data_IF_446909517122
#
_entry.id   IF_446909517122
#
_cell.length_a   1.000
_cell.length_b   1.000
_cell.length_c   1.000
_cell.angle_alpha   90.00
_cell.angle_beta   90.00
_cell.angle_gamma   90.00
#
_symmetry.space_group_name_H-M   'P 1'
#
loop_
_entity.id
_entity.type
_entity.pdbx_description
1 polymer ?
#
# COMPACT_ATOMS: atom_id res chain seq x y z
N UNK A 1 -58.03 33.52 21.98
CA UNK A 1 -57.53 32.29 21.65
C UNK A 1 -56.53 32.68 20.49
N UNK A 2 -55.29 33.46 20.83
CA UNK A 2 -54.02 31.94 21.42
C UNK A 2 -52.99 31.57 20.33
N UNK A 3 -52.62 31.79 19.94
CA UNK A 3 -50.83 32.60 20.70
C UNK A 3 -50.53 33.60 20.40
N UNK A 4 -49.23 34.00 21.05
CA UNK A 4 -48.43 35.44 21.18
C UNK A 4 -47.38 34.94 21.18
N UNK A 5 -46.18 35.77 20.48
CA UNK A 5 -44.45 36.09 20.43
C UNK A 5 -43.67 35.16 21.64
N UNK A 6 -42.20 34.96 20.88
CA UNK A 6 -40.86 35.44 21.78
C UNK A 6 -39.88 34.83 21.38
N UNK A 7 -38.93 35.84 20.49
CA UNK A 7 -37.52 36.37 21.01
C UNK A 7 -36.84 35.14 20.85
N UNK A 8 -35.84 35.77 19.68
CA UNK A 8 -34.35 35.86 19.79
C UNK A 8 -33.05 34.98 20.26
N UNK A 9 -32.32 34.68 19.90
CA UNK A 9 -30.69 34.02 20.13
C UNK A 9 -30.37 33.19 20.98
N UNK A 10 -29.58 31.86 20.37
CA UNK A 10 -28.39 31.62 20.55
C UNK A 10 -27.58 30.79 19.78
N UNK A 11 -26.74 31.42 19.28
CA UNK A 11 -25.62 30.58 18.41
C UNK A 11 -24.52 31.15 19.38
N UNK A 12 -23.65 29.95 19.77
CA UNK A 12 -22.13 30.26 20.59
C UNK A 12 -22.39 29.24 21.29
N UNK A 13 -21.28 28.28 21.65
CA UNK A 13 -20.96 27.38 22.87
C UNK A 13 -20.87 26.14 23.10
N UNK A 14 -20.13 25.33 22.29
CA UNK A 14 -20.48 23.53 22.70
C UNK A 14 -19.18 23.57 22.20
N UNK A 15 -17.44 23.43 22.57
CA UNK A 15 -16.43 22.86 21.82
C UNK A 15 -15.21 23.26 23.05
N UNK A 16 -16.09 23.92 24.10
CA UNK A 16 -14.55 23.74 24.65
C UNK A 16 -14.55 23.09 26.33
N UNK A 17 -16.11 22.41 26.54
CA UNK A 17 -15.70 21.59 27.69
C UNK A 17 -14.78 20.00 27.68
N UNK A 18 -14.91 19.75 26.10
CA UNK A 18 -14.52 17.95 25.93
C UNK A 18 -12.35 18.12 26.19
N UNK A 19 -12.60 19.26 26.23
CA UNK A 19 -10.55 19.29 26.08
C UNK A 19 -10.23 19.83 27.16
N UNK A 20 -11.31 20.40 28.49
CA UNK A 20 -10.65 20.65 29.81
C UNK A 20 -10.85 19.60 30.81
N UNK A 21 -11.72 18.03 30.27
CA UNK A 21 -12.35 17.05 30.61
C UNK A 21 -10.80 16.05 30.45
N UNK A 22 -10.53 15.90 28.94
CA UNK A 22 -9.29 15.51 28.36
C UNK A 22 -8.06 15.74 29.28
N UNK A 23 -8.08 17.05 29.85
CA UNK A 23 -6.81 17.40 30.11
C UNK A 23 -6.63 17.54 31.37
N UNK A 24 -7.72 16.71 32.50
CA UNK A 24 -8.01 16.52 33.61
C UNK A 24 -7.31 14.99 33.61
N UNK A 25 -7.95 14.44 33.44
CA UNK A 25 -7.90 12.77 32.63
C UNK A 25 -6.32 12.22 32.77
N UNK A 26 -5.73 13.45 31.72
CA UNK A 26 -4.39 12.88 31.54
C UNK A 26 -3.17 13.95 32.60
N UNK A 27 -3.64 14.42 33.77
CA UNK A 27 -3.06 14.94 34.48
C UNK A 27 -2.88 13.76 35.85
N UNK A 28 -4.24 12.94 36.04
CA UNK A 28 -4.64 11.95 36.44
C UNK A 28 -3.64 10.39 36.18
N UNK A 29 -3.55 10.97 34.98
CA UNK A 29 -2.73 9.68 34.21
C UNK A 29 -1.34 9.77 34.76
N UNK A 30 -1.19 10.76 34.85
CA UNK A 30 1.04 11.25 35.08
C UNK A 30 0.96 11.13 36.29
N UNK A 31 0.22 10.53 37.52
CA UNK A 31 0.13 10.65 39.10
C UNK A 31 1.16 11.73 39.38
N UNK A 32 0.81 13.29 39.57
CA UNK A 32 1.13 13.97 40.21
C UNK A 32 -0.06 14.81 41.18
N UNK A 33 0.03 14.13 42.25
CA UNK A 33 -0.60 14.91 43.15
C UNK A 33 0.43 14.79 44.42
N UNK A 34 1.09 15.99 44.80
CA UNK A 34 1.84 16.00 46.41
C UNK A 34 1.01 15.79 47.27
N UNK A 35 0.91 14.77 48.00
CA UNK A 35 1.01 14.21 49.59
C UNK A 35 1.16 13.12 50.03
N UNK A 36 2.20 12.54 50.78
CA UNK A 36 2.36 11.54 51.49
C UNK A 36 2.68 10.30 50.94
N UNK A 37 3.76 9.46 50.65
CA UNK A 37 3.95 8.28 51.33
C UNK A 37 3.52 7.00 50.76
N UNK A 38 4.70 6.11 50.27
CA UNK A 38 4.80 4.52 49.85
C UNK A 38 4.08 4.38 48.99
N UNK A 39 4.82 3.36 47.74
CA UNK A 39 5.24 2.46 47.21
C UNK A 39 3.59 1.70 46.99
N UNK A 40 3.36 1.14 45.90
CA UNK A 40 3.22 0.40 44.99
C UNK A 40 2.13 0.63 44.04
N UNK A 41 2.16 1.40 42.69
CA UNK A 41 1.43 1.19 41.45
C UNK A 41 2.40 0.24 40.84
N UNK A 42 1.00 -0.84 40.83
CA UNK A 42 0.85 -1.79 40.25
C UNK A 42 0.94 -2.29 38.78
N UNK A 43 1.63 -3.34 38.25
CA UNK A 43 1.34 -2.99 36.65
C UNK A 43 0.27 -3.13 35.92
N UNK A 44 0.77 -2.61 34.75
CA UNK A 44 -0.44 -2.15 33.27
C UNK A 44 -1.27 -0.83 33.39
N UNK A 45 -0.03 -0.17 32.49
CA UNK A 45 -1.33 1.42 31.94
C UNK A 45 -2.43 0.25 31.23
N UNK A 46 -3.54 0.48 31.69
CA UNK A 46 -4.27 0.17 31.25
C UNK A 46 -4.65 0.71 29.49
N UNK A 47 -5.40 -0.34 29.20
CA UNK A 47 -5.09 -0.46 27.27
C UNK A 47 -6.29 0.71 27.37
N UNK A 48 -7.04 1.30 28.30
CA UNK A 48 -7.85 2.61 27.82
C UNK A 48 -6.86 3.70 27.94
N UNK A 49 -6.18 3.87 28.95
CA UNK A 49 -5.21 5.00 29.01
C UNK A 49 -4.55 4.73 28.36
N UNK A 50 -3.47 4.08 27.67
CA UNK A 50 -2.58 3.95 26.36
C UNK A 50 -2.93 4.49 25.33
N UNK A 51 -4.60 4.09 25.08
CA UNK A 51 -5.21 4.36 24.20
C UNK A 51 -5.78 5.86 24.02
N UNK A 52 -6.31 6.58 25.32
CA UNK A 52 -6.51 8.13 25.48
C UNK A 52 -5.33 8.80 24.74
N UNK A 53 -4.51 8.59 25.55
CA UNK A 53 -3.14 9.21 25.41
C UNK A 53 -2.19 9.04 23.81
N UNK A 54 -3.00 8.21 23.27
CA UNK A 54 -2.74 8.37 21.70
C UNK A 54 -3.92 9.07 21.11
N UNK A 55 -4.96 8.90 21.25
CA UNK A 55 -5.93 9.71 20.67
C UNK A 55 -5.44 10.86 20.66
N UNK A 56 -5.12 11.75 21.96
CA UNK A 56 -5.00 13.25 22.58
C UNK A 56 -3.31 13.42 21.67
N UNK A 57 -2.75 12.85 21.30
CA UNK A 57 -1.66 13.07 21.08
C UNK A 57 -1.72 13.18 19.56
N UNK A 58 -2.38 11.87 18.94
CA UNK A 58 -2.58 12.73 17.38
C UNK A 58 -3.05 14.03 17.12
N UNK A 59 -4.39 14.22 17.98
CA UNK A 59 -4.88 15.72 17.82
C UNK A 59 -3.71 16.70 18.13
N UNK A 60 -3.08 16.55 19.12
CA UNK A 60 -1.95 17.31 19.37
C UNK A 60 -1.08 17.64 18.07
N UNK A 61 -1.08 16.37 17.66
CA UNK A 61 0.06 16.75 16.15
C UNK A 61 -0.89 17.16 15.44
N UNK A 62 -2.40 17.07 14.94
CA UNK A 62 -3.15 17.38 14.13
C UNK A 62 -2.98 19.12 13.75
N UNK A 63 -2.87 19.75 15.70
CA UNK A 63 -3.25 21.14 15.82
C UNK A 63 -2.28 21.57 15.93
N UNK A 64 -1.43 21.00 16.14
CA UNK A 64 0.27 22.26 16.69
C UNK A 64 1.16 21.69 14.91
N UNK A 65 1.01 21.02 14.29
CA UNK A 65 2.16 20.22 13.69
C UNK A 65 1.45 20.11 12.19
N UNK A 66 0.56 20.64 11.57
CA UNK A 66 0.09 20.43 10.61
C UNK A 66 0.47 20.32 9.39
N UNK A 67 2.00 21.05 9.55
CA UNK A 67 2.91 20.69 8.46
C UNK A 67 3.75 19.02 8.18
N UNK A 68 3.43 19.06 9.30
CA UNK A 68 3.86 17.37 9.34
C UNK A 68 3.55 16.02 8.21
N UNK A 69 3.82 15.67 7.45
CA UNK A 69 2.84 14.76 6.70
C UNK A 69 3.24 13.50 7.68
N UNK A 70 2.35 12.58 7.43
CA UNK A 70 2.79 11.13 7.98
C UNK A 70 2.79 10.94 9.79
N UNK A 71 1.79 11.75 10.13
CA UNK A 71 1.37 11.71 11.84
C UNK A 71 1.19 10.74 12.37
N UNK A 72 0.29 9.87 11.70
CA UNK A 72 0.38 8.44 12.33
C UNK A 72 1.49 7.37 12.41
N UNK A 73 2.75 7.70 11.57
CA UNK A 73 4.01 7.15 11.50
C UNK A 73 4.39 7.38 12.45
N UNK A 74 4.67 8.95 13.15
CA UNK A 74 5.46 9.64 13.81
C UNK A 74 4.44 9.23 15.47
N UNK A 75 3.06 9.26 15.31
CA UNK A 75 2.35 8.67 16.93
C UNK A 75 2.85 6.66 16.99
N UNK A 76 2.96 6.32 16.04
CA UNK A 76 3.10 4.70 16.33
C UNK A 76 4.60 4.84 16.49
N UNK A 77 5.93 6.20 16.39
CA UNK A 77 7.26 5.55 16.74
C UNK A 77 7.52 6.24 18.11
N UNK A 78 6.46 7.34 18.34
CA UNK A 78 6.71 8.09 19.78
C UNK A 78 6.43 7.18 20.84
N UNK A 79 5.06 6.16 20.40
CA UNK A 79 4.35 4.82 21.10
C UNK A 79 5.44 3.68 21.04
N UNK A 80 6.50 3.66 20.58
CA UNK A 80 7.28 2.24 19.99
C UNK A 80 7.86 1.86 21.44
N UNK A 81 8.28 3.00 22.80
CA UNK A 81 9.17 2.74 23.78
C UNK A 81 7.80 1.47 25.03
N UNK A 82 6.41 1.32 24.30
CA UNK A 82 5.59 0.95 25.45
C UNK A 82 5.10 -0.65 24.33
N UNK A 83 5.84 -0.71 23.28
CA UNK A 83 5.78 -2.05 22.40
C UNK A 83 6.81 -3.02 23.19
N UNK A 84 8.01 -2.89 23.92
CA UNK A 84 8.66 -3.31 23.83
C UNK A 84 9.78 -2.78 24.86
N UNK A 85 9.62 -4.15 26.22
CA UNK A 85 10.92 -4.00 27.15
C UNK A 85 12.35 -3.73 26.57
N UNK A 86 12.76 -2.12 26.88
CA UNK A 86 13.71 -2.03 26.82
C UNK A 86 14.85 -1.57 27.89
N UNK A 87 13.94 -2.34 29.15
CA UNK A 87 15.16 -2.29 30.51
C UNK A 87 14.94 -0.50 31.19
N UNK A 88 13.98 0.50 30.38
CA UNK A 88 13.85 2.03 30.52
C UNK A 88 12.29 1.81 30.73
N UNK A 89 11.73 2.53 31.74
CA UNK A 89 10.65 2.71 31.90
C UNK A 89 9.95 3.85 30.95
N UNK A 90 8.60 3.99 30.06
CA UNK A 90 8.20 4.95 29.28
C UNK A 90 7.83 6.49 30.34
N UNK A 91 7.98 5.99 31.48
CA UNK A 91 7.71 7.23 32.29
C UNK A 91 9.15 8.11 32.81
N UNK A 92 10.15 7.32 32.96
CA UNK A 92 11.06 7.79 32.94
C UNK A 92 11.76 8.51 32.00
N UNK A 93 11.58 7.70 30.45
CA UNK A 93 12.10 8.73 29.62
C UNK A 93 10.93 10.03 28.85
N UNK A 94 10.26 9.93 29.24
CA UNK A 94 9.36 11.20 29.13
C UNK A 94 9.68 12.11 30.47
N UNK A 95 9.71 11.92 31.60
CA UNK A 95 9.86 13.09 32.69
C UNK A 95 11.11 13.67 32.69
N UNK A 96 12.43 12.49 32.88
CA UNK A 96 13.75 13.12 32.99
C UNK A 96 14.72 13.75 31.52
N UNK A 97 15.58 14.10 32.23
CA UNK A 97 16.06 15.40 31.19
C UNK A 97 17.09 14.64 30.66
N UNK A 98 18.08 13.75 30.82
CA UNK A 98 18.44 12.45 29.77
C UNK A 98 17.64 11.42 29.63
N UNK A 99 16.35 11.29 29.80
CA UNK A 99 15.56 10.44 29.71
C UNK A 99 15.39 9.62 28.15
N UNK A 100 15.36 10.56 27.41
CA UNK A 100 15.24 10.36 25.47
C UNK A 100 17.03 9.73 24.83
N UNK A 101 18.00 10.42 25.46
CA UNK A 101 19.09 9.69 25.28
C UNK A 101 19.42 8.52 25.84
N UNK A 102 18.96 8.28 27.14
CA UNK A 102 18.97 6.92 27.77
C UNK A 102 18.52 5.64 26.79
N UNK A 103 17.41 6.06 26.70
CA UNK A 103 16.52 5.50 25.43
C UNK A 103 17.05 5.28 24.29
N UNK A 104 17.46 6.28 23.48
CA UNK A 104 18.18 6.21 21.92
C UNK A 104 19.44 5.03 22.59
N UNK A 105 20.23 4.84 23.52
CA UNK A 105 21.30 3.96 23.57
C UNK A 105 20.62 3.05 23.66
N UNK A 106 19.43 2.43 24.43
CA UNK A 106 18.43 1.59 24.22
C UNK A 106 17.96 0.89 22.53
N UNK A 107 17.41 1.69 22.33
CA UNK A 107 17.24 1.41 20.65
C UNK A 107 18.26 1.35 19.83
N UNK A 108 19.28 1.94 20.18
CA UNK A 108 20.46 1.34 19.36
C UNK A 108 20.72 -0.08 19.66
N UNK A 109 21.09 -0.65 20.88
CA UNK A 109 21.22 -1.91 20.86
C UNK A 109 19.85 -2.62 20.42
N UNK A 110 18.87 -2.45 20.56
CA UNK A 110 17.44 -3.62 20.60
C UNK A 110 17.70 -3.57 18.63
N UNK A 111 18.26 -2.34 17.93
CA UNK A 111 17.82 -2.12 16.43
C UNK A 111 19.01 -3.20 16.10
N UNK A 112 20.49 -3.05 16.72
CA UNK A 112 21.16 -3.61 16.34
C UNK A 112 21.18 -5.35 16.42
N UNK A 113 20.48 -5.74 17.67
CA UNK A 113 20.64 -6.70 17.80
C UNK A 113 19.34 -7.69 16.86
N UNK A 114 18.72 -6.67 16.72
CA UNK A 114 17.58 -7.38 15.64
C UNK A 114 17.98 -7.33 14.02
N UNK A 115 19.50 -6.28 13.69
CA UNK A 115 20.08 -6.65 12.19
C UNK A 115 19.57 -5.79 12.02
N UNK A 116 19.10 -4.66 12.34
CA UNK A 116 18.66 -3.53 11.73
C UNK A 116 19.92 -2.68 10.66
N UNK A 117 19.97 -2.46 9.02
CA UNK A 117 21.24 -1.59 8.45
C UNK A 117 21.76 -0.74 9.29
N UNK A 118 21.33 0.16 9.71
CA UNK A 118 21.54 1.41 10.50
C UNK A 118 20.76 1.51 11.49
N UNK A 119 21.16 1.16 12.83
CA UNK A 119 20.55 1.13 14.18
C UNK A 119 20.91 2.63 14.96
N UNK A 120 21.60 3.17 14.46
CA UNK A 120 22.05 4.71 15.01
C UNK A 120 21.23 5.47 14.72
N UNK A 121 20.85 5.41 13.14
CA UNK A 121 19.95 6.79 12.60
C UNK A 121 18.26 6.09 12.59
N UNK A 122 17.79 4.77 12.93
CA UNK A 122 16.69 4.05 13.41
C UNK A 122 16.41 4.74 15.03
N UNK A 123 17.32 4.79 15.74
CA UNK A 123 17.45 5.06 16.78
C UNK A 123 16.97 6.64 17.01
N UNK A 124 17.67 7.75 16.12
CA UNK A 124 17.52 8.66 16.29
C UNK A 124 16.17 9.36 15.81
N UNK A 125 15.40 8.64 14.26
CA UNK A 125 14.11 8.92 14.34
C UNK A 125 13.13 8.65 15.63
N UNK A 126 13.21 7.99 15.80
CA UNK A 126 12.32 7.33 17.34
C UNK A 126 12.70 8.43 18.40
N UNK A 127 13.71 8.77 19.05
CA UNK A 127 14.02 9.53 19.46
C UNK A 127 13.71 10.62 19.32
N UNK A 128 13.57 11.79 18.14
CA UNK A 128 12.78 12.59 17.44
C UNK A 128 11.22 12.50 17.92
N UNK A 129 10.37 11.97 17.61
CA UNK A 129 9.37 11.47 17.34
C UNK A 129 8.90 11.11 18.91
N UNK A 130 9.76 10.55 19.55
CA UNK A 130 8.95 10.78 21.16
C UNK A 130 9.19 11.83 21.98
N UNK A 131 10.42 13.09 21.40
CA UNK A 131 10.51 14.35 21.69
C UNK A 131 9.03 14.80 21.59
N UNK A 132 8.12 14.59 20.61
CA UNK A 132 6.84 15.47 20.13
C UNK A 132 6.05 15.40 21.37
N UNK A 133 5.84 13.50 21.70
CA UNK A 133 5.30 13.00 23.01
C UNK A 133 5.46 14.04 23.98
N UNK A 134 6.79 14.13 24.32
CA UNK A 134 7.27 14.50 25.81
C UNK A 134 6.79 15.33 25.55
N UNK A 135 6.28 16.53 24.25
CA UNK A 135 5.83 17.95 24.14
C UNK A 135 4.81 17.86 24.54
N UNK A 136 3.91 17.04 24.65
CA UNK A 136 2.64 16.73 24.57
C UNK A 136 2.35 16.58 25.84
N UNK A 137 3.08 15.49 26.35
CA UNK A 137 2.83 15.07 27.88
C UNK A 137 3.33 16.21 29.00
N UNK A 138 4.36 16.95 28.90
CA UNK A 138 4.74 18.23 29.51
C UNK A 138 4.65 19.27 29.51
N UNK A 139 3.29 19.94 28.03
CA UNK A 139 2.77 20.97 27.82
C UNK A 139 4.21 22.17 27.47
N UNK A 140 5.41 21.78 26.78
CA UNK A 140 6.57 22.67 26.53
C UNK A 140 7.25 22.61 25.21
N UNK A 141 6.91 23.58 24.50
CA UNK A 141 6.86 23.43 23.03
C UNK A 141 8.51 23.49 22.47
N UNK A 142 9.25 22.56 21.92
CA UNK A 142 10.57 23.36 21.58
C UNK A 142 10.72 23.12 19.85
N UNK A 143 11.37 24.16 19.30
CA UNK A 143 11.24 24.41 18.46
C UNK A 143 12.74 23.85 17.53
N UNK A 144 12.26 23.27 16.00
CA UNK A 144 13.41 22.36 15.07
C UNK A 144 13.98 23.73 14.23
N UNK A 145 15.11 23.79 14.40
CA UNK A 145 16.24 24.31 13.67
C UNK A 145 16.96 23.05 12.55
N UNK A 146 16.91 23.38 10.84
CA UNK A 146 16.87 22.74 10.06
C UNK A 146 18.44 22.79 9.79
N UNK A 147 19.05 21.79 9.97
CA UNK A 147 20.35 21.93 9.20
C UNK A 147 20.67 21.01 7.72
N UNK A 148 21.09 21.93 6.89
CA UNK A 148 21.43 22.11 5.16
C UNK A 148 22.04 20.82 4.16
N UNK A 149 22.17 19.64 5.23
CA UNK A 149 22.85 18.53 4.65
C UNK A 149 22.00 17.61 3.96
N UNK A 150 20.59 17.54 4.08
CA UNK A 150 20.06 16.26 3.98
C UNK A 150 19.01 16.14 2.61
N UNK A 151 19.08 17.43 1.92
CA UNK A 151 18.78 17.75 0.32
C UNK A 151 18.64 16.28 -0.72
N UNK A 152 20.03 15.66 -0.44
CA UNK A 152 20.43 14.65 -1.51
C UNK A 152 20.32 13.68 -1.03
N UNK A 153 20.13 13.48 0.06
CA UNK A 153 19.78 11.77 0.59
C UNK A 153 18.13 11.79 0.56
N UNK A 154 17.54 12.83 1.22
CA UNK A 154 16.19 12.47 1.13
C UNK A 154 14.80 12.27 0.22
N UNK A 155 15.77 12.82 -1.34
CA UNK A 155 15.57 12.12 -2.58
C UNK A 155 15.64 10.74 -2.80
N UNK A 156 16.51 9.86 -2.57
CA UNK A 156 16.58 8.62 -2.41
C UNK A 156 15.95 7.33 -1.42
N UNK A 157 15.89 8.10 -0.54
CA UNK A 157 14.92 7.37 0.72
C UNK A 157 13.26 7.04 0.84
N UNK A 158 12.83 8.42 -0.34
CA UNK A 158 11.49 8.47 -0.33
C UNK A 158 10.62 7.52 -1.18
N UNK A 159 11.44 6.54 -1.83
CA UNK A 159 10.91 5.30 -2.54
C UNK A 159 11.05 4.08 -2.44
N UNK A 160 11.79 3.64 -0.75
CA UNK A 160 11.09 2.20 -0.45
C UNK A 160 10.55 2.37 0.47
N UNK A 161 9.17 1.76 0.87
CA UNK A 161 8.48 0.79 1.92
C UNK A 161 7.98 1.99 2.35
N UNK A 162 6.39 2.04 1.84
CA UNK A 162 5.10 2.17 2.81
C UNK A 162 4.73 1.06 3.56
N UNK A 163 4.99 0.61 4.63
CA UNK A 163 3.86 -0.43 5.35
C UNK A 163 2.29 0.44 5.24
N UNK A 164 1.55 -0.04 4.40
CA UNK A 164 0.20 0.41 4.39
C UNK A 164 -0.62 -0.91 5.15
N UNK A 165 -0.71 -0.69 6.17
CA UNK A 165 -1.82 -0.90 7.46
C UNK A 165 -3.26 -1.12 6.83
N UNK A 166 -3.65 -0.77 5.63
CA UNK A 166 -4.62 -0.95 4.45
C UNK A 166 -5.11 -1.81 4.10
N UNK A 167 -3.72 -2.90 3.07
CA UNK A 167 -4.14 -3.84 2.25
C UNK A 167 -4.48 -5.29 3.38
N UNK A 168 -5.69 -5.61 3.05
CA UNK A 168 -6.05 -6.99 3.92
C UNK A 168 -5.26 -8.25 3.63
N UNK A 169 -4.94 -9.21 4.68
CA UNK A 169 -4.26 -10.14 3.66
C UNK A 169 -5.23 -10.94 2.90
N UNK A 170 -4.47 -11.52 2.29
CA UNK A 170 -5.42 -12.49 1.06
C UNK A 170 -6.26 -13.55 1.69
N UNK A 171 -7.81 -13.70 1.58
CA UNK A 171 -8.32 -15.15 1.83
C UNK A 171 -9.24 -15.32 0.73
N UNK A 172 -10.27 -16.01 1.20
CA UNK A 172 -11.25 -16.41 0.45
C UNK A 172 -11.97 -15.05 0.40
N UNK A 173 -12.51 -15.03 1.62
CA UNK A 173 -13.80 -14.00 1.88
C UNK A 173 -13.47 -12.40 1.61
N UNK A 174 -11.79 -12.08 1.20
CA UNK A 174 -11.32 -11.19 0.25
C UNK A 174 -11.75 -11.16 -1.24
N UNK A 175 -10.81 -12.10 -1.89
CA UNK A 175 -10.95 -13.07 -3.32
C UNK A 175 -12.89 -12.46 -3.58
N UNK A 176 -13.61 -13.05 -3.12
CA UNK A 176 -14.98 -13.11 -2.96
C UNK A 176 -15.41 -11.48 -3.09
N UNK A 177 -15.25 -10.72 -1.97
CA UNK A 177 -15.67 -9.68 -1.86
C UNK A 177 -15.35 -8.50 -3.21
N UNK A 178 -14.53 -8.94 -3.92
CA UNK A 178 -13.50 -8.46 -5.26
C UNK A 178 -13.82 -8.92 -6.25
N UNK A 179 -14.68 -9.67 -6.37
CA UNK A 179 -15.15 -10.24 -7.43
C UNK A 179 -16.58 -9.95 -7.81
N UNK A 180 -17.46 -9.65 -6.09
CA UNK A 180 -18.69 -9.04 -6.35
C UNK A 180 -19.04 -7.76 -7.03
N UNK A 181 -17.74 -7.00 -6.43
CA UNK A 181 -17.49 -5.51 -7.10
C UNK A 181 -17.70 -5.31 -8.20
N UNK A 182 -16.77 -6.80 -8.80
CA UNK A 182 -16.09 -6.52 -10.44
C UNK A 182 -17.71 -6.74 -11.30
N UNK A 183 -18.65 -7.27 -10.80
CA UNK A 183 -20.07 -7.15 -11.19
C UNK A 183 -20.60 -5.58 -11.58
N UNK A 184 -20.45 -5.06 -10.56
CA UNK A 184 -20.88 -3.69 -10.78
C UNK A 184 -20.36 -2.72 -11.01
N UNK A 185 -19.09 -2.89 -11.98
CA UNK A 185 -18.33 -1.69 -13.11
C UNK A 185 -18.63 -2.07 -14.25
N UNK A 186 -19.83 -1.43 -14.39
CA UNK A 186 -20.69 -1.73 -15.68
C UNK A 186 -19.84 -1.17 -17.14
N UNK A 187 -18.64 -0.65 -17.31
CA UNK A 187 -17.87 -0.04 -18.38
C UNK A 187 -16.70 -1.23 -18.40
N UNK A 188 -16.28 -2.13 -17.79
CA UNK A 188 -15.10 -2.66 -17.73
C UNK A 188 -16.44 -4.58 -17.60
N UNK A 189 -17.00 -4.35 -17.25
CA UNK A 189 -18.05 -5.80 -17.91
C UNK A 189 -18.47 -5.39 -19.30
N UNK A 190 -18.68 -4.60 -19.68
CA UNK A 190 -19.45 -4.68 -21.46
C UNK A 190 -17.98 -4.25 -21.87
N UNK A 191 -16.83 -4.27 -21.43
CA UNK A 191 -15.48 -4.44 -22.55
C UNK A 191 -15.00 -5.81 -22.67
N UNK A 192 -15.14 -6.56 -21.20
CA UNK A 192 -14.85 -7.76 -21.32
C UNK A 192 -15.32 -8.70 -21.94
N UNK A 193 -16.78 -8.33 -22.09
CA UNK A 193 -17.35 -8.94 -22.27
C UNK A 193 -17.17 -8.65 -24.56
N UNK A 194 -17.30 -7.84 -24.95
CA UNK A 194 -16.85 -7.49 -26.24
C UNK A 194 -15.62 -7.96 -26.33
N UNK A 195 -14.50 -8.30 -25.47
CA UNK A 195 -13.66 -8.77 -25.90
C UNK A 195 -13.61 -10.39 -26.46
N UNK A 196 -14.55 -11.14 -25.18
CA UNK A 196 -14.47 -12.05 -25.08
C UNK A 196 -15.40 -12.59 -26.58
N UNK A 197 -16.09 -11.99 -26.92
CA UNK A 197 -16.65 -12.09 -28.10
C UNK A 197 -15.87 -12.20 -29.40
N UNK A 198 -15.12 -10.63 -29.08
CA UNK A 198 -14.14 -10.89 -30.15
C UNK A 198 -13.25 -11.89 -30.39
N UNK A 199 -12.59 -12.30 -29.26
CA UNK A 199 -11.54 -13.25 -29.48
C UNK A 199 -11.84 -15.09 -29.50
N UNK A 200 -13.64 -15.33 -28.66
CA UNK A 200 -13.89 -16.42 -28.97
C UNK A 200 -14.96 -16.89 -30.41
N UNK A 201 -15.68 -15.71 -30.59
CA UNK A 201 -16.63 -15.71 -31.37
C UNK A 201 -16.36 -15.24 -33.16
N UNK A 202 -15.85 -14.09 -32.67
CA UNK A 202 -15.88 -13.33 -33.97
C UNK A 202 -14.54 -13.65 -35.14
N UNK A 203 -12.98 -13.78 -34.01
CA UNK A 203 -11.81 -13.87 -34.83
C UNK A 203 -11.13 -14.97 -33.60
N UNK A 204 -11.44 -16.18 -33.44
CA UNK A 204 -10.72 -17.14 -32.95
C UNK A 204 -9.51 -17.38 -33.06
N UNK A 205 -9.17 -17.45 -34.53
CA UNK A 205 -7.26 -17.46 -34.85
C UNK A 205 -6.54 -16.60 -35.17
N UNK A 206 -5.35 -17.11 -35.38
CA UNK A 206 -4.28 -15.59 -35.62
C UNK A 206 -3.65 -15.94 -37.16
N UNK A 207 -4.33 -15.73 -37.76
CA UNK A 207 -4.06 -16.28 -39.43
C UNK A 207 -4.13 -15.13 -40.39
N UNK A 208 -5.57 -14.08 -40.35
CA UNK A 208 -5.71 -13.00 -40.77
C UNK A 208 -5.48 -11.73 -40.01
N UNK A 209 -4.48 -11.12 -41.33
CA UNK A 209 -4.26 -9.53 -40.97
C UNK A 209 -5.22 -8.76 -40.18
N UNK A 210 -6.33 -8.79 -40.78
CA UNK A 210 -7.30 -7.97 -40.31
C UNK A 210 -7.97 -8.47 -38.94
N UNK A 211 -8.09 -9.57 -38.94
CA UNK A 211 -8.59 -10.01 -37.72
C UNK A 211 -7.78 -9.89 -36.79
N UNK A 212 -6.56 -10.02 -37.01
CA UNK A 212 -5.52 -9.56 -35.46
C UNK A 212 -5.42 -8.18 -35.55
N UNK A 213 -5.41 -7.57 -36.31
CA UNK A 213 -5.18 -5.98 -36.15
C UNK A 213 -6.40 -5.29 -36.13
N UNK A 214 -7.88 -6.28 -35.62
CA UNK A 214 -9.08 -5.86 -34.96
C UNK A 214 -8.27 -5.87 -33.55
N UNK A 215 -8.35 -7.31 -32.97
CA UNK A 215 -7.95 -8.17 -31.43
C UNK A 215 -6.80 -6.52 -31.07
N UNK A 216 -6.05 -6.20 -31.78
CA UNK A 216 -4.73 -5.26 -31.46
C UNK A 216 -4.92 -4.49 -30.96
N UNK A 217 -5.79 -3.73 -31.68
CA UNK A 217 -6.64 -2.44 -31.57
C UNK A 217 -7.39 -2.04 -30.34
N UNK A 218 -8.23 -3.03 -30.75
CA UNK A 218 -9.67 -3.32 -29.69
C UNK A 218 -8.93 -3.40 -27.98
N UNK A 219 -7.93 -4.83 -28.26
CA UNK A 219 -7.50 -5.17 -26.97
C UNK A 219 -6.70 -3.79 -26.33
N UNK A 220 -5.91 -2.95 -27.45
CA UNK A 220 -4.55 -1.90 -27.10
C UNK A 220 -5.34 -0.64 -26.39
N UNK A 221 -6.90 -0.62 -26.66
CA UNK A 221 -7.68 0.60 -26.39
C UNK A 221 -8.47 0.43 -24.99
N UNK A 222 -8.73 -0.87 -24.76
CA UNK A 222 -10.08 -1.09 -23.80
C UNK A 222 -9.02 -1.54 -22.67
N UNK A 223 -7.51 -1.55 -22.65
CA UNK A 223 -6.54 -2.13 -21.83
C UNK A 223 -5.66 -0.48 -21.91
N UNK A 224 -5.60 0.69 -22.76
CA UNK A 224 -4.90 1.03 -22.55
C UNK A 224 -3.24 0.89 -22.78
N UNK A 225 -2.79 -0.03 -23.43
CA UNK A 225 -1.49 -0.61 -24.00
C UNK A 225 -0.32 0.20 -24.31
N UNK A 226 -0.68 1.72 -25.19
CA UNK A 226 -0.37 2.30 -25.42
C UNK A 226 0.77 2.06 -27.00
N UNK A 227 0.33 0.76 -27.76
CA UNK A 227 1.01 0.81 -28.44
C UNK A 227 0.11 1.84 -29.55
N UNK A 228 0.99 2.19 -30.21
CA UNK A 228 1.16 3.28 -31.78
C UNK A 228 1.04 2.35 -32.97
N UNK A 229 2.15 1.21 -33.01
CA UNK A 229 2.06 1.10 -34.10
C UNK A 229 0.87 -0.74 -34.10
N UNK A 230 -0.04 -0.68 -34.17
CA UNK A 230 -0.98 -1.93 -33.97
C UNK A 230 -0.48 -2.56 -35.39
N UNK A 231 -0.27 -2.25 -36.84
CA UNK A 231 -0.33 -3.01 -37.80
C UNK A 231 0.86 -3.49 -37.44
N UNK A 232 2.50 -3.29 -36.85
CA UNK A 232 3.38 -3.65 -36.57
C UNK A 232 3.58 -5.05 -35.77
N UNK A 233 2.76 -4.53 -34.50
CA UNK A 233 2.24 -5.95 -33.64
C UNK A 233 1.52 -6.82 -34.11
N UNK A 234 0.65 -6.80 -35.28
CA UNK A 234 -0.38 -7.42 -35.69
C UNK A 234 0.60 -8.28 -36.43
N UNK A 235 1.31 -7.86 -37.36
CA UNK A 235 2.19 -8.36 -38.44
C UNK A 235 3.28 -9.49 -37.68
N UNK A 236 3.57 -9.17 -36.71
CA UNK A 236 4.93 -9.71 -35.70
C UNK A 236 3.73 -10.94 -34.99
N UNK A 237 2.91 -11.11 -34.32
CA UNK A 237 1.67 -12.01 -34.35
C UNK A 237 1.06 -12.94 -35.25
N UNK A 238 1.56 -12.84 -36.20
CA UNK A 238 1.05 -13.53 -37.23
C UNK A 238 2.21 -14.29 -38.02
N UNK A 239 3.68 -13.43 -37.96
CA UNK A 239 4.65 -14.45 -38.39
C UNK A 239 5.30 -15.21 -37.21
N UNK A 240 4.47 -15.24 -35.64
CA UNK A 240 4.98 -15.83 -34.71
C UNK A 240 3.82 -17.43 -34.91
N UNK A 241 2.91 -17.60 -36.03
CA UNK A 241 2.12 -19.00 -35.92
C UNK A 241 1.99 -19.55 -34.65
N UNK A 242 0.74 -18.97 -33.92
CA UNK A 242 0.57 -19.04 -32.62
C UNK A 242 -0.23 -19.72 -32.29
N UNK A 243 -1.33 -20.14 -32.98
CA UNK A 243 -2.37 -20.81 -32.56
C UNK A 243 -2.44 -22.23 -32.01
N UNK A 244 -1.10 -22.88 -32.64
CA UNK A 244 -1.05 -24.12 -32.20
C UNK A 244 -0.35 -24.13 -30.91
N UNK A 245 0.37 -22.77 -30.76
CA UNK A 245 1.29 -22.90 -29.23
C UNK A 245 0.49 -22.48 -28.36
N UNK A 246 -0.68 -21.41 -28.43
CA UNK A 246 -1.60 -21.12 -27.60
C UNK A 246 -2.53 -22.59 -27.25
N UNK A 247 -3.03 -23.24 -28.16
CA UNK A 247 -3.83 -24.65 -27.86
C UNK A 247 -2.96 -25.38 -26.97
N UNK A 248 -1.67 -25.52 -27.16
CA UNK A 248 -0.80 -26.17 -26.05
C UNK A 248 -0.16 -25.52 -25.04
N UNK A 249 -0.63 -24.80 -24.80
CA UNK A 249 -0.71 -23.79 -23.14
C UNK A 249 0.50 -23.60 -23.24
N UNK A 250 1.66 -22.53 -24.38
CA UNK A 250 2.98 -22.81 -24.36
C UNK A 250 3.27 -21.41 -23.87
N UNK A 251 3.42 -21.21 -22.60
CA UNK A 251 3.75 -20.06 -21.25
C UNK A 251 5.03 -19.72 -21.74
N UNK A 252 6.39 -19.65 -23.13
CA UNK A 252 6.54 -19.14 -23.55
C UNK A 252 6.39 -17.86 -24.45
N UNK A 253 5.01 -18.35 -25.05
CA UNK A 253 4.81 -17.42 -26.32
C UNK A 253 4.70 -16.12 -25.92
N UNK A 254 4.06 -15.64 -24.67
CA UNK A 254 4.49 -14.54 -24.51
C UNK A 254 5.07 -13.73 -23.99
N UNK A 255 6.38 -14.08 -23.87
CA UNK A 255 7.87 -12.95 -24.36
C UNK A 255 8.22 -13.14 -25.36
N UNK A 256 8.09 -13.95 -27.07
CA UNK A 256 8.21 -13.66 -27.74
C UNK A 256 6.94 -12.76 -28.99
N UNK A 257 5.70 -12.72 -27.97
CA UNK A 257 4.96 -11.93 -28.32
C UNK A 257 5.49 -9.84 -28.32
N UNK A 258 5.95 -10.63 -27.13
CA UNK A 258 6.06 -9.14 -26.34
C UNK A 258 7.52 -8.10 -26.82
N UNK A 259 8.07 -8.87 -27.29
CA UNK A 259 9.74 -8.34 -27.62
C UNK A 259 9.79 -7.77 -29.37
N UNK A 260 9.32 -6.70 -30.06
CA UNK A 260 9.24 -6.15 -31.60
C UNK A 260 9.78 -5.29 -31.96
N UNK A 261 10.75 -5.49 -32.44
CA UNK A 261 11.86 -4.98 -33.48
C UNK A 261 11.29 -3.25 -34.24
N UNK A 262 11.64 -2.75 -33.78
CA UNK A 262 10.97 -1.30 -34.33
C UNK A 262 11.91 -1.20 -35.47
N UNK A 263 11.13 0.37 -36.56
CA UNK A 263 12.06 0.41 -37.49
C UNK A 263 13.37 1.16 -37.91
N UNK A 264 13.89 1.25 -36.52
CA UNK A 264 14.99 2.46 -36.14
C UNK A 264 16.09 0.91 -35.59
N UNK A 265 15.41 -0.32 -35.66
CA UNK A 265 16.40 -1.63 -35.05
C UNK A 265 16.32 -1.72 -33.47
N UNK A 266 16.01 -1.12 -32.79
CA UNK A 266 15.62 -0.78 -31.03
C UNK A 266 13.93 -2.01 -31.27
N UNK A 267 14.11 -2.91 -29.73
CA UNK A 267 13.51 -3.71 -29.60
C UNK A 267 12.44 -2.98 -28.40
N UNK A 268 11.19 -2.91 -28.89
CA UNK A 268 10.10 -2.81 -28.06
C UNK A 268 9.56 -3.41 -27.19
N UNK A 269 9.46 -3.69 -25.78
CA UNK A 269 8.75 -4.73 -25.15
C UNK A 269 7.25 -4.30 -24.59
N UNK A 270 6.67 -4.61 -25.10
CA UNK A 270 5.12 -4.71 -25.05
C UNK A 270 4.92 -6.26 -23.97
N UNK A 271 5.15 -6.28 -23.24
CA UNK A 271 4.93 -7.46 -22.01
C UNK A 271 3.54 -7.26 -21.58
N UNK A 272 3.39 -6.54 -20.96
CA UNK A 272 1.46 -6.51 -20.39
C UNK A 272 0.75 -6.82 -21.55
N UNK A 273 0.89 -5.83 -22.92
CA UNK A 273 -0.22 -6.49 -23.81
C UNK A 273 -0.09 -8.38 -24.35
N UNK A 274 1.14 -8.41 -24.69
CA UNK A 274 0.94 -10.12 -25.06
C UNK A 274 0.68 -11.01 -23.66
N UNK A 275 0.94 -10.44 -22.38
CA UNK A 275 0.00 -11.24 -21.35
C UNK A 275 -1.60 -11.13 -22.00
N UNK A 276 -2.39 -10.22 -21.77
CA UNK A 276 -3.58 -10.00 -22.13
C UNK A 276 -3.96 -10.40 -23.77
N UNK A 277 -3.25 -10.17 -24.64
CA UNK A 277 -3.50 -11.12 -25.77
C UNK A 277 -3.53 -12.44 -25.58
N UNK A 278 -2.54 -12.98 -25.24
CA UNK A 278 -2.73 -14.44 -24.82
C UNK A 278 -4.19 -14.98 -23.51
N UNK A 279 -4.50 -14.33 -22.50
CA UNK A 279 -5.34 -14.58 -21.80
C UNK A 279 -6.10 -14.28 -22.65
N UNK A 280 -6.46 -13.46 -23.50
CA UNK A 280 -8.17 -13.62 -23.78
C UNK A 280 -8.37 -14.77 -25.27
N UNK A 281 -7.17 -15.46 -25.59
CA UNK A 281 -7.36 -16.58 -26.50
C UNK A 281 -7.43 -17.82 -25.37
N UNK A 282 -6.45 -17.74 -24.05
CA UNK A 282 -6.34 -18.98 -22.91
C UNK A 282 -6.45 -18.37 -21.63
N UNK A 283 -8.13 -18.21 -20.93
CA UNK A 283 -8.01 -17.28 -20.08
C UNK A 283 -7.62 -17.77 -18.67
N UNK A 284 -7.59 -18.83 -18.80
CA UNK A 284 -7.04 -20.45 -17.50
C UNK A 284 -5.42 -20.35 -17.51
N UNK A 285 -5.07 -19.98 -18.74
CA UNK A 285 -3.43 -20.98 -18.93
C UNK A 285 -2.68 -19.92 -18.13
N UNK A 286 -3.46 -18.60 -19.03
CA UNK A 286 -2.74 -17.37 -19.40
C UNK A 286 -2.87 -15.98 -18.29
N UNK A 287 -2.14 -15.96 -17.16
CA UNK A 287 -2.03 -14.89 -15.98
C UNK A 287 -1.98 -13.52 -16.80
N UNK A 288 -3.04 -12.46 -16.73
CA UNK A 288 -2.19 -11.15 -16.61
C UNK A 288 -1.46 -10.41 -16.06
N UNK A 289 -0.14 -9.90 -16.72
CA UNK A 289 0.26 -9.09 -16.16
C UNK A 289 0.13 -8.04 -16.12
N UNK A 290 0.52 -7.15 -15.17
CA UNK A 290 0.73 -5.21 -15.08
C UNK A 290 0.65 -4.80 -14.01
N UNK A 291 0.53 -3.60 -14.01
CA UNK A 291 1.61 -3.04 -13.26
C UNK A 291 1.02 -2.99 -11.47
N UNK A 292 -0.52 -2.96 -11.37
CA UNK A 292 -1.11 -3.31 -9.68
C UNK A 292 -0.91 -4.75 -9.47
N UNK A 293 -0.83 -5.64 -10.63
CA UNK A 293 -0.46 -7.06 -10.16
C UNK A 293 0.97 -7.12 -9.65
N UNK A 294 2.04 -6.78 -10.42
CA UNK A 294 3.22 -6.63 -9.66
C UNK A 294 3.46 -5.84 -8.70
N UNK A 295 2.68 -4.90 -8.33
CA UNK A 295 2.93 -3.98 -7.15
C UNK A 295 2.58 -4.94 -5.89
N UNK A 296 1.41 -5.53 -6.05
CA UNK A 296 0.79 -6.38 -5.15
C UNK A 296 1.36 -7.05 -4.86
N UNK A 297 2.36 -7.98 -5.67
CA UNK A 297 3.05 -9.39 -5.20
C UNK A 297 4.25 -8.65 -4.97
N UNK A 298 4.91 -8.35 -5.34
CA UNK A 298 6.22 -7.39 -4.65
C UNK A 298 5.35 -6.76 -2.84
N UNK A 299 4.75 -6.34 -2.92
CA UNK A 299 4.16 -5.91 -1.82
C UNK A 299 3.77 -7.22 -0.24
N UNK A 300 3.46 -7.84 -0.98
CA UNK A 300 2.84 -9.28 -0.21
C UNK A 300 4.19 -10.12 -0.38
N UNK A 301 4.86 -10.37 -1.38
CA UNK A 301 6.32 -10.73 -0.59
C UNK A 301 7.41 -9.96 0.11
N UNK A 302 6.79 -8.58 0.35
CA UNK A 302 8.21 -8.02 1.16
C UNK A 302 7.63 -8.17 2.47
N UNK A 303 6.15 -7.78 2.70
CA UNK A 303 5.59 -7.90 4.04
C UNK A 303 5.28 -9.79 4.66
N UNK A 304 4.67 -10.11 4.04
CA UNK A 304 4.45 -11.86 4.40
C UNK A 304 5.44 -13.00 3.75
N UNK A 305 6.45 -12.45 3.33
CA UNK A 305 7.65 -13.49 2.89
C UNK A 305 6.86 -14.86 2.10
N UNK A 306 5.50 -14.45 1.36
CA UNK A 306 4.78 -15.66 0.91
C UNK A 306 5.89 -16.16 -0.18
N UNK A 307 6.61 -15.78 -0.96
CA UNK A 307 7.88 -16.42 -1.91
C UNK A 307 8.62 -16.12 -2.44
N UNK A 308 9.86 -16.54 -2.59
CA UNK A 308 11.26 -15.93 -2.50
C UNK A 308 11.46 -15.52 -4.02
N UNK A 309 11.52 -14.11 -4.32
CA UNK A 309 11.52 -13.62 -5.70
C UNK A 309 12.23 -12.50 -6.18
N UNK A 310 12.94 -12.32 -6.83
CA UNK A 310 13.24 -10.85 -7.25
C UNK A 310 12.64 -9.86 -7.78
N UNK A 311 12.77 -8.42 -8.46
CA UNK A 311 11.72 -7.32 -8.97
C UNK A 311 11.86 -8.04 -10.29
N UNK A 312 12.94 -8.69 -11.00
CA UNK A 312 13.31 -9.23 -12.23
C UNK A 312 12.59 -10.14 -12.71
N UNK A 313 12.06 -11.53 -11.79
CA UNK A 313 11.30 -12.40 -12.15
C UNK A 313 9.82 -12.56 -12.33
N UNK A 314 9.40 -10.82 -12.09
CA UNK A 314 7.75 -10.83 -13.37
C UNK A 314 8.30 -10.35 -14.25
N UNK A 315 9.31 -10.27 -14.69
CA UNK A 315 9.43 -9.60 -16.19
C UNK A 315 9.62 -11.03 -17.20
N UNK A 316 9.80 -12.43 -15.88
CA UNK A 316 9.85 -13.62 -17.07
C UNK A 316 8.67 -14.24 -16.38
N UNK A 317 8.19 -14.92 -18.23
CA UNK A 317 6.32 -14.53 -18.09
C UNK A 317 6.35 -16.51 -17.24
N UNK A 318 7.36 -17.26 -17.47
CA UNK A 318 7.17 -18.30 -16.57
C UNK A 318 6.96 -18.57 -14.92
N UNK A 319 8.49 -17.50 -14.60
CA UNK A 319 8.44 -17.49 -13.17
C UNK A 319 7.41 -16.33 -12.40
N UNK A 320 6.66 -15.86 -13.05
CA UNK A 320 5.83 -14.57 -13.09
C UNK A 320 4.71 -15.82 -12.75
N UNK A 321 4.14 -16.47 -13.30
CA UNK A 321 2.96 -17.63 -13.76
C UNK A 321 3.39 -18.39 -12.46
N UNK A 322 4.17 -19.28 -12.08
CA UNK A 322 4.68 -19.62 -10.76
C UNK A 322 4.52 -18.93 -9.50
N UNK A 323 5.44 -17.28 -9.60
CA UNK A 323 4.57 -16.87 -8.55
C UNK A 323 2.91 -16.42 -8.01
N UNK A 324 2.42 -16.58 -9.00
CA UNK A 324 1.36 -16.34 -8.76
C UNK A 324 0.77 -17.88 -8.14
N UNK A 325 0.71 -18.75 -8.96
CA UNK A 325 0.96 -19.89 -7.92
C UNK A 325 0.48 -20.45 -6.55
N UNK A 326 2.55 -19.71 -6.26
CA UNK A 326 2.85 -20.19 -5.04
C UNK A 326 1.77 -18.77 -4.22
N UNK A 327 1.39 -17.91 -4.83
CA UNK A 327 0.38 -17.07 -4.14
C UNK A 327 -0.70 -17.63 -3.68
N UNK A 328 -1.33 -17.74 -4.40
CA UNK A 328 -2.44 -19.06 -4.38
C UNK A 328 -2.32 -20.24 -2.69
N UNK A 329 -1.07 -20.58 -3.08
CA UNK A 329 -0.75 -22.07 -2.11
C UNK A 329 -0.51 -21.41 -0.83
N UNK A 330 -0.11 -20.33 -0.73
CA UNK A 330 0.34 -19.67 0.26
C UNK A 330 -0.90 -19.29 1.37
N UNK A 331 -1.56 -18.44 0.48
CA UNK A 331 -3.14 -18.39 1.26
C UNK A 331 -4.04 -19.01 0.85
N UNK A 332 -4.01 -20.05 0.63
CA UNK A 332 -5.08 -21.17 0.79
C UNK A 332 -6.24 -20.77 -0.13
N UNK A 333 -6.15 -20.12 -1.59
CA UNK A 333 -6.38 -19.85 -2.54
C UNK A 333 -6.59 -20.78 -3.93
N UNK A 334 -6.43 -21.48 -3.81
CA UNK A 334 -6.16 -23.13 -4.93
C UNK A 334 -7.49 -22.98 -5.67
N UNK A 335 -8.97 -23.17 -4.77
CA UNK A 335 -10.13 -22.78 -5.65
C UNK A 335 -10.90 -21.94 -6.36
N UNK A 336 -9.71 -20.65 -6.32
CA UNK A 336 -9.71 -19.81 -7.72
C UNK A 336 -8.62 -19.71 -8.52
N UNK A 337 -9.23 -20.03 -9.69
CA UNK A 337 -8.72 -19.99 -11.29
C UNK A 337 -7.44 -18.66 -11.28
N UNK A 338 -6.61 -18.75 -11.79
CA UNK A 338 -5.70 -17.33 -12.27
C UNK A 338 -6.52 -16.08 -12.47
N UNK A 339 -7.11 -16.43 -13.66
CA UNK A 339 -7.85 -15.22 -14.36
C UNK A 339 -8.68 -14.92 -12.84
N UNK A 340 -9.66 -15.45 -12.17
CA UNK A 340 -9.82 -14.87 -10.73
C UNK A 340 -9.26 -13.93 -9.81
N UNK A 341 -7.92 -14.67 -9.85
CA UNK A 341 -6.91 -14.34 -8.90
C UNK A 341 -6.16 -13.11 -8.93
N UNK A 342 -6.23 -12.55 -10.48
CA UNK A 342 -5.45 -11.68 -11.62
C UNK A 342 -6.46 -10.88 -11.29
N UNK A 343 -8.27 -10.78 -11.53
CA UNK A 343 -9.01 -9.47 -10.98
C UNK A 343 -8.98 -8.95 -9.99
N UNK A 344 -8.84 -10.28 -8.65
CA UNK A 344 -8.93 -9.82 -7.49
C UNK A 344 -7.49 -9.01 -6.95
N UNK A 345 -5.96 -9.06 -7.57
CA UNK A 345 -5.16 -8.18 -7.45
C UNK A 345 -5.17 -7.08 -7.87
N UNK A 346 -6.11 -6.88 -9.01
CA UNK A 346 -6.01 -5.46 -10.23
C UNK A 346 -6.89 -4.55 -9.13
N UNK A 347 -7.88 -5.19 -8.87
CA UNK A 347 -9.20 -4.19 -8.11
C UNK A 347 -8.53 -3.90 -6.77
N UNK A 348 -7.94 -4.87 -6.12
CA UNK A 348 -7.39 -4.00 -4.93
C UNK A 348 -6.11 -3.50 -4.87
N UNK A 349 -5.08 -3.70 -6.25
CA UNK A 349 -4.10 -2.45 -6.57
C UNK A 349 -4.94 -1.37 -6.87
N UNK A 350 -5.96 -1.48 -7.70
CA UNK A 350 -6.27 -0.32 -8.12
C UNK A 350 -7.05 0.99 -6.95
N UNK A 351 -7.82 -0.05 -6.09
CA UNK A 351 -8.35 0.82 -4.78
C UNK A 351 -7.22 1.22 -3.95
N UNK A 352 -5.96 0.41 -3.34
CA UNK A 352 -4.94 1.07 -2.72
C UNK A 352 -3.79 1.58 -3.71
N UNK A 353 -3.72 1.29 -4.40
CA UNK A 353 -2.51 1.95 -5.33
C UNK A 353 -3.19 2.61 -6.51
N UNK A 354 -3.87 3.61 -6.23
CA UNK A 354 -5.13 4.49 -7.78
C UNK A 354 -3.27 5.02 -8.09
N UNK A 355 -3.80 4.92 -9.74
CA UNK A 355 -2.87 5.93 -10.18
C UNK A 355 -3.65 7.21 -10.72
N UNK A 356 -2.82 8.54 -10.33
CA UNK A 356 -3.18 9.86 -10.47
C UNK A 356 -2.77 10.19 -11.76
N UNK A 357 -3.70 9.58 -13.01
CA UNK A 357 -4.12 9.65 -14.38
C UNK A 357 -4.50 11.22 -13.73
N UNK A 358 -3.66 12.21 -14.28
CA UNK A 358 -3.85 13.94 -13.62
C UNK A 358 -5.00 14.14 -14.36
N UNK A 359 -5.43 15.12 -13.15
CA UNK A 359 -6.65 16.21 -13.49
C UNK A 359 -5.35 17.15 -14.19
N UNK A 360 -5.90 17.52 -15.81
CA UNK A 360 -5.33 18.88 -15.72
C UNK A 360 -5.60 20.12 -15.36
N UNK A 361 -4.97 20.59 -14.56
CA UNK A 361 -5.66 21.76 -14.67
C UNK A 361 -5.02 22.48 -15.78
#
# INVERSE_FOLDING_TARGET
>A
MGWQKLDVWLFGLCSSNRFTEIRIEVHRLIGVDKVRGIYMIDKAIQIDDLTALRVGFKEFLNTNYKQLSYKDIICSEAFYIFRYDFGIEPIEVLSSEDGIERYRTKLMEHFSDRGRKNPKSDAYTYCRNIKLLKEYVTGNTVSLSVGKGEKEVATRILRKNRNREDIPRPSEDEVIKYLELWDNLENYKFQEAALDKLFFVTYPSNTLMEDVLVKVSTLNDFYSTNIFAAYKVAKHIISLDIDERLKNGDITLVDDIAKIEMDNGNIKNFYSFASKYCSHHKPLDFPIYDSFVDTLLKYFRDKDNFYKFKNEDLKDYVKFKNILIEFQRYYGLEQFNLKKIDKYLWLLGKEKFPKNYGKSK
#
